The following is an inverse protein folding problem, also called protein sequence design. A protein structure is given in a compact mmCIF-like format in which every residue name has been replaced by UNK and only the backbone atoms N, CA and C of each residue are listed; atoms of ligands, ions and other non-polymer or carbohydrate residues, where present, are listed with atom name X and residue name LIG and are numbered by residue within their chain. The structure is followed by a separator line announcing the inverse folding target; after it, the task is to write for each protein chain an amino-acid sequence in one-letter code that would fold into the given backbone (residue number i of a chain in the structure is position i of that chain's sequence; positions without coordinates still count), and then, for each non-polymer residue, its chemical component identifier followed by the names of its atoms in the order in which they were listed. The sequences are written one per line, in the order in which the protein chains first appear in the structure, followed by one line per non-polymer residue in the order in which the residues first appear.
data_IF_712555346364
#
_entry.id   IF_712555346364
#
_cell.length_a   1.000
_cell.length_b   1.000
_cell.length_c   1.000
_cell.angle_alpha   90.00
_cell.angle_beta   90.00
_cell.angle_gamma   90.00
#
_symmetry.space_group_name_H-M   'P 1'
#
loop_
_entity.id
_entity.type
_entity.pdbx_description
1 polymer ?
#
# COMPACT_ATOMS: atom_id res chain seq x y z
N UNK A 1 15.89 2.76 22.31
CA UNK A 1 15.37 1.58 21.21
C UNK A 1 16.02 2.01 20.12
N UNK A 2 16.75 0.73 19.77
CA UNK A 2 17.48 1.12 18.21
C UNK A 2 16.87 -0.79 17.84
N UNK A 3 17.29 0.09 16.56
CA UNK A 3 16.27 -0.81 14.97
C UNK A 3 17.56 -1.25 14.01
N UNK A 4 17.51 -2.15 13.40
CA UNK A 4 18.68 -2.62 12.38
C UNK A 4 17.64 -3.17 11.24
N UNK A 5 17.74 -2.12 10.22
CA UNK A 5 16.97 -2.65 9.12
C UNK A 5 17.75 -3.65 8.44
N UNK A 6 17.03 -4.82 7.91
CA UNK A 6 17.31 -5.40 6.56
C UNK A 6 16.92 -5.33 5.31
N UNK A 7 17.27 -5.26 4.12
CA UNK A 7 16.70 -5.04 3.34
C UNK A 7 16.83 -6.70 2.09
N UNK A 8 15.55 -6.68 1.83
CA UNK A 8 15.51 -8.05 0.72
C UNK A 8 15.12 -7.58 -0.53
N UNK A 9 15.32 -8.33 -1.27
CA UNK A 9 14.85 -8.10 -2.45
C UNK A 9 13.26 -8.67 -2.95
N UNK A 10 12.50 -7.43 -2.32
CA UNK A 10 11.13 -8.21 -2.36
C UNK A 10 10.31 -8.39 -1.18
N UNK A 11 9.13 -8.72 -1.59
CA UNK A 11 8.01 -9.15 -0.22
C UNK A 11 8.23 -10.82 -0.18
N UNK A 12 8.64 -11.03 -0.84
CA UNK A 12 8.59 -12.62 -0.67
C UNK A 12 9.90 -13.01 0.46
N UNK A 13 10.89 -12.95 -0.04
CA UNK A 13 11.82 -13.49 0.90
C UNK A 13 11.95 -12.47 2.65
N UNK A 14 11.32 -11.58 2.66
CA UNK A 14 11.35 -10.50 3.50
C UNK A 14 9.86 -11.65 4.61
N UNK A 15 9.28 -11.70 3.43
CA UNK A 15 8.08 -12.49 4.44
C UNK A 15 8.54 -13.96 4.96
N UNK A 16 9.36 -14.70 4.04
CA UNK A 16 9.80 -15.96 4.49
C UNK A 16 10.82 -15.89 6.12
N UNK A 17 11.73 -14.82 6.36
CA UNK A 17 12.37 -14.57 6.86
C UNK A 17 11.87 -13.98 8.44
N UNK A 18 10.63 -13.43 8.07
CA UNK A 18 9.88 -13.10 9.46
C UNK A 18 9.24 -14.20 9.97
N UNK A 19 8.57 -15.28 9.10
CA UNK A 19 8.04 -16.67 9.66
C UNK A 19 8.76 -17.27 9.98
N UNK A 20 10.37 -17.67 9.89
CA UNK A 20 11.44 -18.02 10.04
C UNK A 20 12.23 -17.45 11.14
N UNK A 21 12.19 -16.23 11.49
CA UNK A 21 12.29 -15.78 12.80
C UNK A 21 13.36 -15.13 12.66
N UNK A 22 14.09 -15.01 11.71
CA UNK A 22 15.08 -14.00 10.95
C UNK A 22 15.09 -12.89 11.86
N UNK A 23 13.66 -12.04 11.62
CA UNK A 23 13.40 -10.76 11.69
C UNK A 23 12.55 -10.79 12.54
N UNK A 24 11.96 -9.74 13.67
CA UNK A 24 10.98 -9.62 14.59
C UNK A 24 10.19 -9.02 14.05
N UNK A 25 9.99 -7.84 12.99
CA UNK A 25 8.89 -7.37 12.60
C UNK A 25 8.83 -7.53 10.83
N UNK A 26 8.10 -7.03 10.51
CA UNK A 26 7.80 -6.17 8.39
C UNK A 26 6.63 -5.35 8.33
N UNK A 27 7.15 -4.37 8.27
CA UNK A 27 5.97 -3.85 7.36
C UNK A 27 5.80 -4.57 5.95
N UNK A 28 4.82 -4.88 5.62
CA UNK A 28 4.36 -5.81 4.57
C UNK A 28 2.80 -4.90 3.92
N UNK A 29 2.66 -5.07 2.08
CA UNK A 29 1.68 -4.89 1.67
C UNK A 29 0.59 -5.08 2.46
N UNK A 30 -0.80 -5.31 2.15
CA UNK A 30 -1.97 -5.92 2.62
C UNK A 30 -2.07 -6.92 1.90
N UNK A 31 -1.67 -6.68 0.47
CA UNK A 31 -2.22 -8.04 -0.16
C UNK A 31 -1.27 -9.37 0.44
N UNK A 32 0.17 -8.76 0.56
CA UNK A 32 0.84 -9.74 1.47
C UNK A 32 0.79 -10.77 2.98
N UNK A 33 0.19 -9.46 3.47
CA UNK A 33 -0.22 -9.56 4.88
C UNK A 33 -1.31 -10.63 5.29
N UNK A 34 -2.50 -10.38 5.03
CA UNK A 34 -3.32 -10.58 4.75
C UNK A 34 -3.95 -12.16 4.57
N UNK A 35 -3.22 -12.91 3.72
CA UNK A 35 -3.67 -13.99 3.88
C UNK A 35 -2.48 -14.72 5.00
N UNK A 36 -2.03 -14.33 5.29
CA UNK A 36 -0.82 -15.02 6.63
C UNK A 36 -1.24 -14.26 8.02
N UNK A 37 -2.08 -13.73 7.58
CA UNK A 37 -2.51 -13.40 9.35
C UNK A 37 -3.04 -13.75 10.31
N UNK A 38 -4.20 -15.30 10.06
CA UNK A 38 -4.51 -16.16 10.25
C UNK A 38 -3.54 -17.61 10.89
N UNK A 39 -2.48 -17.79 10.36
CA UNK A 39 -1.63 -19.25 10.02
C UNK A 39 -0.16 -18.88 10.45
N UNK A 40 0.60 -17.46 10.11
CA UNK A 40 1.70 -17.35 10.68
C UNK A 40 2.68 -16.02 10.98
N UNK A 41 1.26 -15.32 10.70
CA UNK A 41 1.97 -13.99 11.32
C UNK A 41 0.56 -13.15 11.99
N UNK A 42 1.49 -12.24 13.02
CA UNK A 42 0.63 -11.39 13.36
C UNK A 42 0.40 -9.92 13.51
N UNK A 43 -0.83 -9.68 12.77
CA UNK A 43 -1.01 -8.21 12.78
C UNK A 43 -1.07 -7.12 14.12
N UNK A 44 0.55 -6.08 13.52
CA UNK A 44 0.55 -5.48 14.97
C UNK A 44 -0.28 -4.39 14.70
N UNK A 45 -0.41 -4.07 13.53
CA UNK A 45 -0.78 -2.22 13.04
C UNK A 45 -0.88 -1.96 12.05
N UNK A 46 -2.28 -1.86 11.51
CA UNK A 46 -2.53 -1.09 10.17
C UNK A 46 -2.09 0.47 10.25
N UNK A 47 -1.52 0.79 9.19
CA UNK A 47 -0.60 1.98 9.28
C UNK A 47 -1.58 3.39 8.24
N UNK A 48 -3.12 2.86 8.51
CA UNK A 48 -3.85 3.65 8.09
C UNK A 48 -5.05 4.37 9.51
N UNK A 49 -5.70 5.55 9.26
CA UNK A 49 -6.45 6.22 10.05
C UNK A 49 -7.43 5.37 10.98
N UNK A 50 -8.01 4.26 9.72
CA UNK A 50 -9.27 3.31 10.22
C UNK A 50 -8.48 1.41 10.18
N UNK A 51 -9.33 0.87 10.49
CA UNK A 51 -9.24 -0.39 10.29
C UNK A 51 -9.33 -0.71 9.35
N UNK A 52 -8.17 -2.06 8.76
CA UNK A 52 -8.68 -2.38 7.14
C UNK A 52 -9.75 -3.54 7.29
N UNK A 53 -10.70 -3.17 6.20
CA UNK A 53 -11.97 -4.64 6.17
C UNK A 53 -11.41 -5.93 6.14
N UNK A 54 -10.07 -5.66 6.03
CA UNK A 54 -9.68 -7.34 5.27
C UNK A 54 -8.93 -8.06 6.70
N UNK A 55 -9.03 -7.16 7.76
CA UNK A 55 -8.34 -7.30 9.02
C UNK A 55 -8.83 -6.42 9.98
N UNK A 56 -10.23 -6.72 10.31
CA UNK A 56 -10.68 -6.07 11.18
C UNK A 56 -9.93 -5.80 12.67
N UNK A 57 -9.63 -7.32 13.09
CA UNK A 57 -8.91 -7.27 14.41
C UNK A 57 -7.80 -6.74 14.65
N UNK A 58 -7.02 -6.01 13.20
CA UNK A 58 -6.03 -5.36 13.56
C UNK A 58 -5.66 -3.93 13.61
N UNK A 59 -5.36 -3.43 14.94
CA UNK A 59 -5.28 -1.92 15.28
C UNK A 59 -4.98 -1.03 14.32
N UNK A 60 -5.78 0.32 14.08
CA UNK A 60 -5.60 1.51 13.30
C UNK A 60 -4.79 2.33 14.09
N UNK A 61 -3.91 3.22 13.24
CA UNK A 61 -3.33 4.05 13.64
C UNK A 61 -4.18 5.10 14.99
N UNK A 62 -5.22 4.94 15.06
CA UNK A 62 -6.22 5.67 15.77
C UNK A 62 -6.70 5.11 17.13
N UNK A 63 -6.61 3.93 16.74
CA UNK A 63 -6.62 2.58 17.82
C UNK A 63 -5.75 2.71 18.91
N UNK A 64 -5.06 3.59 18.39
CA UNK A 64 -3.13 3.05 19.62
C UNK A 64 -2.99 5.08 19.86
N UNK A 65 -4.00 5.72 19.28
CA UNK A 65 -3.51 7.51 19.20
C UNK A 65 -2.23 8.14 18.45
N UNK A 66 -2.05 7.52 17.66
CA UNK A 66 -0.99 7.97 16.69
C UNK A 66 -2.24 8.61 15.46
N UNK A 67 -0.66 9.37 15.11
CA UNK A 67 -1.81 10.10 13.39
C UNK A 67 -0.71 10.17 12.32
N UNK A 68 0.55 9.65 12.49
CA UNK A 68 1.52 9.85 11.65
C UNK A 68 2.33 8.42 11.66
N UNK A 69 2.81 7.71 11.02
CA UNK A 69 2.72 8.02 9.77
C UNK A 69 1.79 7.07 8.60
N UNK A 70 0.66 7.83 7.71
CA UNK A 70 -0.54 7.25 7.53
C UNK A 70 0.43 6.96 6.02
N UNK A 71 0.25 5.20 5.67
CA UNK A 71 1.59 4.74 4.91
C UNK A 71 0.77 4.21 4.07
N UNK A 72 -0.15 4.54 3.34
CA UNK A 72 -1.02 4.39 2.43
C UNK A 72 -0.43 3.65 1.01
N UNK A 73 -1.27 2.50 0.86
CA UNK A 73 -0.20 2.12 -0.54
C UNK A 73 -0.89 2.12 -1.99
N UNK A 74 -0.81 2.61 -3.00
CA UNK A 74 -1.18 2.16 -4.06
C UNK A 74 -0.90 1.48 -5.52
N UNK A 75 -1.79 1.00 -6.39
CA UNK A 75 -1.16 0.61 -7.61
C UNK A 75 -2.22 1.85 -8.61
N UNK A 76 -1.45 2.01 -9.44
CA UNK A 76 -1.89 2.89 -10.62
C UNK A 76 -1.35 2.39 -12.51
N UNK A 77 -1.92 2.92 -12.96
CA UNK A 77 -1.46 2.79 -14.37
C UNK A 77 -0.99 3.81 -14.74
N UNK A 78 0.18 4.18 -15.43
CA UNK A 78 0.55 5.42 -15.87
C UNK A 78 1.30 5.11 -17.47
N UNK A 79 0.98 6.30 -18.31
CA UNK A 79 1.87 6.17 -19.71
C UNK A 79 2.41 7.19 -19.51
N UNK A 80 3.34 7.40 -20.79
CA UNK A 80 4.25 8.44 -21.21
C UNK A 80 3.78 9.53 -21.53
N UNK A 81 4.70 10.63 -21.37
CA UNK A 81 4.28 12.11 -21.51
C UNK A 81 3.57 12.38 -23.24
N UNK A 82 2.53 12.55 -23.00
CA UNK A 82 1.93 13.11 -24.27
C UNK A 82 1.18 12.23 -25.21
N UNK A 83 0.85 11.10 -24.14
CA UNK A 83 -0.44 10.28 -24.87
C UNK A 83 -1.75 10.81 -24.94
N UNK A 84 -2.16 11.16 -26.07
CA UNK A 84 -3.44 11.26 -26.59
C UNK A 84 -4.43 11.12 -25.25
N UNK A 85 -5.35 12.54 -25.05
CA UNK A 85 -6.81 11.94 -23.73
C UNK A 85 -7.22 11.32 -24.14
N UNK A 86 -7.73 11.41 -25.56
CA UNK A 86 -8.90 10.12 -26.06
C UNK A 86 -8.36 8.64 -25.70
N UNK A 87 -7.01 8.16 -25.83
CA UNK A 87 -6.28 7.39 -25.23
C UNK A 87 -6.30 7.09 -23.70
N UNK A 88 -6.36 7.98 -22.95
CA UNK A 88 -6.41 7.95 -21.41
C UNK A 88 -7.69 7.59 -21.21
N UNK A 89 -8.61 8.30 -21.76
CA UNK A 89 -9.93 8.24 -21.17
C UNK A 89 -10.50 6.55 -21.77
N UNK A 90 -10.09 6.24 -23.00
CA UNK A 90 -10.51 4.96 -23.42
C UNK A 90 -9.85 3.58 -22.09
N UNK A 91 -8.47 4.07 -22.03
CA UNK A 91 -7.71 3.15 -21.21
C UNK A 91 -8.72 3.41 -19.45
N UNK A 92 -8.78 4.38 -18.83
CA UNK A 92 -9.24 4.55 -18.04
C UNK A 92 -10.49 3.78 -17.44
N UNK A 93 -11.56 3.62 -18.60
CA UNK A 93 -12.91 3.21 -18.86
C UNK A 93 -12.45 1.62 -18.35
N UNK A 94 -11.69 1.09 -19.37
CA UNK A 94 -11.33 -0.24 -19.53
C UNK A 94 -10.90 -0.79 -18.34
N UNK A 95 -9.98 -0.07 -17.30
CA UNK A 95 -9.07 -0.39 -16.02
C UNK A 95 -10.51 -0.91 -15.40
N UNK A 96 -11.82 0.92 -15.26
CA UNK A 96 -12.62 0.80 -13.91
C UNK A 96 -13.84 -0.40 -14.38
N UNK A 97 -14.02 -0.64 -15.49
CA UNK A 97 -14.55 -2.05 -16.09
C UNK A 97 -14.11 -3.47 -15.96
N UNK A 98 -12.76 -3.66 -15.75
CA UNK A 98 -12.38 -4.47 -15.41
C UNK A 98 -12.31 -4.71 -13.83
N UNK A 99 -12.11 -3.44 -12.96
CA UNK A 99 -12.27 -3.28 -11.14
C UNK A 99 -13.55 -3.79 -11.30
N UNK A 100 -14.66 -3.57 -11.59
CA UNK A 100 -16.15 -3.63 -11.27
C UNK A 100 -16.17 -5.57 -11.65
N UNK A 101 -15.37 -6.59 -12.14
CA UNK A 101 -15.46 -8.09 -12.46
C UNK A 101 -14.94 -8.45 -11.49
N UNK A 102 -15.78 -9.34 -10.56
CA UNK A 102 -15.80 -10.05 -8.94
C UNK A 102 -14.79 -11.09 -9.05
N UNK A 103 -13.87 -11.17 -9.93
CA UNK A 103 -13.11 -12.32 -10.17
C UNK A 103 -11.73 -11.59 -9.96
N UNK A 104 -11.70 -10.30 -10.57
CA UNK A 104 -10.63 -9.15 -10.57
C UNK A 104 -10.29 -8.97 -8.98
N UNK A 105 -11.55 -8.67 -8.49
CA UNK A 105 -11.16 -7.84 -7.33
C UNK A 105 -11.10 -9.07 -6.34
N UNK A 106 -11.54 -10.57 -6.53
CA UNK A 106 -10.99 -11.55 -5.88
C UNK A 106 -9.30 -11.78 -5.72
N UNK A 107 -9.01 -11.47 -7.20
CA UNK A 107 -7.50 -11.93 -7.17
C UNK A 107 -6.84 -10.57 -6.45
N UNK A 108 -7.00 -10.15 -5.83
CA UNK A 108 -6.17 -8.90 -4.94
C UNK A 108 -6.59 -8.96 -3.76
N UNK A 109 -6.52 -10.03 -2.90
CA UNK A 109 -6.93 -9.81 -1.27
C UNK A 109 -6.89 -8.96 -0.62
N UNK A 110 -6.98 -7.81 0.13
CA UNK A 110 -5.96 -7.05 0.88
C UNK A 110 -6.12 -5.77 0.52
N UNK A 111 -6.60 -5.67 -0.97
CA UNK A 111 -6.93 -4.26 -2.04
C UNK A 111 -8.53 -3.79 -1.68
N UNK A 112 -8.22 -2.74 -1.75
CA UNK A 112 -9.42 -1.74 -2.18
C UNK A 112 -9.97 -1.02 -2.75
N UNK A 113 -10.54 -1.40 -3.88
CA UNK A 113 -11.22 -0.95 -5.52
C UNK A 113 -11.13 0.47 -5.34
N UNK A 114 -10.49 1.69 -5.86
CA UNK A 114 -11.22 2.74 -6.36
C UNK A 114 -11.17 2.99 -7.44
N UNK A 115 -11.86 3.65 -7.98
CA UNK A 115 -12.69 4.36 -8.98
C UNK A 115 -12.25 6.16 -8.52
N UNK A 116 -11.52 6.44 -9.78
CA UNK A 116 -11.46 7.90 -10.07
C UNK A 116 -11.50 8.09 -11.33
N UNK A 117 -11.31 9.22 -12.20
CA UNK A 117 -10.47 9.90 -13.38
C UNK A 117 -9.43 9.94 -13.18
N UNK A 118 -8.50 10.27 -14.60
CA UNK A 118 -7.02 10.70 -14.70
C UNK A 118 -7.00 11.73 -13.61
N UNK A 119 -7.97 12.91 -13.95
CA UNK A 119 -7.37 13.74 -12.94
C UNK A 119 -7.42 13.67 -11.48
N UNK A 120 -8.25 12.97 -11.17
CA UNK A 120 -8.17 12.91 -9.73
C UNK A 120 -6.92 11.77 -9.60
N UNK A 121 -6.99 10.65 -9.84
CA UNK A 121 -5.52 10.16 -9.84
C UNK A 121 -4.18 11.22 -9.46
N UNK A 122 -4.14 11.90 -10.87
CA UNK A 122 -2.93 13.18 -10.82
C UNK A 122 -3.24 13.61 -9.61
N UNK A 123 -4.15 14.53 -9.21
CA UNK A 123 -4.10 15.26 -7.80
C UNK A 123 -3.90 13.92 -6.72
N UNK A 124 -3.92 13.19 -6.43
CA UNK A 124 -3.82 12.23 -5.41
C UNK A 124 -2.22 11.76 -5.77
N UNK A 125 -1.87 11.66 -6.66
CA UNK A 125 -0.21 11.64 -6.78
C UNK A 125 0.74 12.64 -6.54
N UNK A 126 -0.11 14.34 -6.84
CA UNK A 126 0.84 15.07 -6.65
C UNK A 126 0.37 15.16 -4.77
N UNK A 127 -0.38 14.71 -4.38
CA UNK A 127 -0.41 14.81 -3.08
C UNK A 127 0.21 13.74 -2.18
N UNK A 128 0.57 12.72 -2.76
CA UNK A 128 1.39 11.85 -2.11
C UNK A 128 2.68 11.91 -2.10
N UNK A 129 3.40 12.58 -3.39
CA UNK A 129 4.77 13.06 -3.84
C UNK A 129 4.76 14.10 -2.62
N UNK A 130 4.53 15.69 -2.38
CA UNK A 130 4.81 16.38 -1.39
C UNK A 130 4.58 16.00 0.15
N UNK A 131 3.81 14.60 0.20
CA UNK A 131 3.46 14.42 1.67
C UNK A 131 5.01 13.41 1.75
N UNK A 132 5.51 12.41 0.98
CA UNK A 132 6.69 11.55 0.80
C UNK A 132 7.80 12.12 1.35
N UNK A 133 7.95 13.80 0.48
CA UNK A 133 8.70 14.62 0.37
C UNK A 133 8.96 15.23 2.05
N UNK A 134 7.83 15.67 2.67
CA UNK A 134 8.03 15.82 4.24
C UNK A 134 8.61 14.65 5.14
N UNK A 135 8.70 13.68 4.69
CA UNK A 135 8.41 12.87 5.92
C UNK A 135 9.69 12.11 5.35
N UNK A 136 10.63 12.61 4.33
CA UNK A 136 12.02 12.28 3.59
C UNK A 136 12.96 13.50 4.81
N UNK A 137 12.28 15.18 4.46
CA UNK A 137 12.69 16.38 5.17
C UNK A 137 12.93 15.73 6.77
N UNK A 138 11.69 15.05 7.61
CA UNK A 138 11.75 15.05 8.64
C UNK A 138 12.35 13.90 9.23
N UNK A 139 12.79 12.68 8.75
CA UNK A 139 13.52 11.94 8.87
C UNK A 139 15.19 11.91 8.20
N UNK A 140 15.30 12.74 7.79
CA UNK A 140 16.52 12.44 7.01
C UNK A 140 17.01 11.28 6.12
N UNK A 141 16.02 10.68 5.65
CA UNK A 141 16.19 9.16 4.94
C UNK A 141 16.73 9.90 3.54
N UNK A 142 18.04 9.21 3.20
CA UNK A 142 18.39 9.06 2.00
C UNK A 142 18.23 7.99 1.12
N UNK A 143 17.83 7.99 -0.22
CA UNK A 143 17.69 6.72 -1.01
C UNK A 143 19.40 6.70 -0.97
N UNK A 144 19.52 5.37 -0.71
CA UNK A 144 20.90 4.90 -1.76
C UNK A 144 20.39 4.25 -3.04
#
# INVERSE_FOLDING_TARGET
MSSIYFRYQGSAPALRALIGGEVAMYFAAATDAVPRLKQSARGLLVSLPRRWPSAPDVPSLTDLGLQEPNMDMWYGLLGPAGVPKDIVAKLNDAVQAALKDPAVQQSVPGSEVTFGTPESFAAMLNADLARVAKQIALTGFKAE
#
